data_IF_937789729973
#
_entry.id   IF_937789729973
#
_cell.length_a   1.000
_cell.length_b   1.000
_cell.length_c   1.000
_cell.angle_alpha   90.00
_cell.angle_beta   90.00
_cell.angle_gamma   90.00
#
_symmetry.space_group_name_H-M   'P 1'
#
loop_
_entity.id
_entity.type
_entity.pdbx_description
1 polymer ?
#
# COMPACT_ATOMS: atom_id res chain seq x y z
N UNK A 1 -14.37 13.53 -9.59
CA UNK A 1 -15.15 12.38 -8.86
C UNK A 1 -15.77 13.04 -7.77
N UNK A 2 -16.70 12.88 -6.79
CA UNK A 2 -17.10 13.32 -6.08
C UNK A 2 -17.00 12.28 -4.51
N UNK A 3 -15.54 11.86 -4.31
CA UNK A 3 -14.90 11.59 -3.25
C UNK A 3 -15.67 11.36 -1.77
N UNK A 4 -16.18 10.41 -1.33
CA UNK A 4 -17.31 10.08 -0.32
C UNK A 4 -16.14 10.33 0.76
N UNK A 5 -16.91 11.30 1.97
CA UNK A 5 -16.23 11.31 3.59
C UNK A 5 -17.02 10.64 4.01
N UNK A 6 -16.78 10.18 4.86
CA UNK A 6 -16.84 9.32 6.52
C UNK A 6 -18.03 10.28 7.13
N UNK A 7 -18.80 9.86 7.85
CA UNK A 7 -19.61 10.74 8.78
C UNK A 7 -18.80 11.34 9.57
N UNK A 8 -17.22 11.54 10.15
CA UNK A 8 -16.42 12.39 10.69
C UNK A 8 -16.36 13.74 9.69
N UNK A 9 -16.45 13.41 7.97
CA UNK A 9 -15.83 14.91 7.16
C UNK A 9 -14.73 14.04 6.72
N UNK A 10 -13.86 13.00 6.81
CA UNK A 10 -12.48 12.14 6.36
C UNK A 10 -12.63 11.26 5.28
N UNK A 11 -12.02 11.05 4.66
CA UNK A 11 -11.53 10.48 3.04
C UNK A 11 -10.84 8.98 4.19
N UNK A 12 -11.33 7.77 3.54
CA UNK A 12 -10.30 6.77 3.70
C UNK A 12 -10.06 5.97 2.64
N UNK A 13 -8.74 5.60 2.37
CA UNK A 13 -8.20 4.82 1.66
C UNK A 13 -7.52 3.89 1.85
N UNK A 14 -7.53 2.74 0.87
CA UNK A 14 -7.12 1.47 1.39
C UNK A 14 -6.17 1.02 -0.12
N UNK A 15 -5.17 0.96 0.47
CA UNK A 15 -3.74 0.73 -0.72
C UNK A 15 -3.53 -0.98 -0.16
N UNK A 16 -3.50 -1.65 -1.59
CA UNK A 16 -3.09 -2.92 -1.88
C UNK A 16 -1.89 -3.10 -2.33
N UNK A 17 -1.39 -4.06 -1.65
CA UNK A 17 0.28 -4.67 -2.35
C UNK A 17 0.27 -6.03 -1.86
N UNK A 18 1.14 -5.91 -3.02
CA UNK A 18 1.87 -7.88 -3.28
C UNK A 18 3.15 -7.71 -3.19
N UNK A 19 3.30 -8.43 -1.99
CA UNK A 19 4.59 -8.42 -1.11
C UNK A 19 5.25 -9.43 -1.74
N UNK A 20 6.54 -9.27 -1.66
CA UNK A 20 7.20 -11.19 -1.84
C UNK A 20 8.60 -10.34 -0.95
N UNK A 21 9.14 -11.86 -0.88
CA UNK A 21 10.68 -11.81 -0.10
C UNK A 21 11.26 -13.09 -1.34
N UNK A 22 12.53 -12.22 -1.75
CA UNK A 22 13.48 -13.88 -2.09
C UNK A 22 14.57 -13.72 -1.47
N UNK A 23 15.01 -15.10 -1.43
CA UNK A 23 16.00 -15.82 -0.08
C UNK A 23 16.99 -16.21 -1.60
N UNK A 24 18.36 -16.47 -0.95
CA UNK A 24 19.64 -17.54 -1.75
C UNK A 24 18.95 -18.66 -2.17
N UNK A 25 17.85 -19.45 -1.54
CA UNK A 25 17.79 -20.69 -2.12
C UNK A 25 15.96 -20.24 -2.60
N UNK A 26 15.52 -20.42 -3.89
CA UNK A 26 13.91 -20.60 -4.03
C UNK A 26 13.18 -21.05 -3.03
N UNK A 27 13.49 -22.27 -2.88
CA UNK A 27 12.29 -22.96 -1.99
C UNK A 27 12.06 -22.33 -0.78
N UNK A 28 12.75 -21.07 -0.12
CA UNK A 28 12.41 -20.58 1.03
C UNK A 28 11.97 -19.52 0.54
N UNK A 29 11.48 -18.58 -0.23
CA UNK A 29 10.74 -17.46 -1.52
C UNK A 29 9.22 -17.52 -0.39
N UNK A 30 8.78 -16.45 -0.43
CA UNK A 30 7.64 -16.04 0.24
C UNK A 30 7.32 -14.94 -1.07
N UNK A 31 5.96 -15.82 -1.97
CA UNK A 31 5.20 -15.16 -2.90
C UNK A 31 3.99 -14.87 -2.42
N UNK A 32 3.90 -13.81 -3.54
CA UNK A 32 1.95 -13.63 -3.59
C UNK A 32 1.30 -13.46 -2.35
N UNK A 33 2.10 -12.44 -1.20
CA UNK A 33 1.37 -11.93 -0.19
C UNK A 33 0.71 -10.46 -0.33
N UNK A 34 -0.77 -10.82 0.26
CA UNK A 34 -1.80 -9.86 -0.02
C UNK A 34 -1.66 -8.76 1.30
N UNK A 35 -1.12 -7.54 1.35
CA UNK A 35 -1.12 -6.80 2.42
C UNK A 35 -1.85 -5.63 2.17
N UNK A 36 -2.48 -4.90 3.05
CA UNK A 36 -3.87 -3.84 3.19
C UNK A 36 -3.11 -3.10 4.18
N UNK A 37 -2.87 -2.13 3.79
CA UNK A 37 -2.77 -0.24 4.47
C UNK A 37 -4.09 0.44 4.30
N UNK A 38 -4.50 0.70 5.36
CA UNK A 38 -5.42 1.72 5.48
C UNK A 38 -5.49 3.23 5.73
N UNK A 39 -5.50 4.10 4.90
CA UNK A 39 -5.02 5.53 5.61
C UNK A 39 -6.60 6.42 5.53
N UNK A 40 -7.02 7.19 6.58
CA UNK A 40 -7.67 8.03 7.16
C UNK A 40 -7.62 9.69 7.07
N UNK A 41 -7.74 10.79 6.56
CA UNK A 41 -7.37 11.55 6.51
C UNK A 41 -8.53 12.42 6.24
N UNK A 42 -8.16 14.33 6.50
CA UNK A 42 -9.22 15.23 5.52
C UNK A 42 -9.63 14.99 4.65
N UNK A 43 -8.38 14.58 3.42
CA UNK A 43 -8.65 14.61 1.42
C UNK A 43 -7.72 13.61 1.48
N UNK A 44 -7.98 13.24 0.22
CA UNK A 44 -7.74 12.06 -0.23
C UNK A 44 -6.37 12.03 -0.49
N UNK A 45 -5.92 12.82 -0.86
CA UNK A 45 -4.79 13.92 -0.97
C UNK A 45 -3.80 13.69 0.10
N UNK A 46 -4.01 14.19 1.00
CA UNK A 46 -3.11 13.91 2.03
C UNK A 46 -3.06 12.32 2.89
N UNK A 47 -4.15 11.57 2.78
CA UNK A 47 -4.13 10.40 3.10
C UNK A 47 -3.07 9.53 1.98
N UNK A 48 -3.11 9.92 0.79
CA UNK A 48 -1.79 9.61 -0.30
C UNK A 48 -0.71 10.21 0.09
N UNK A 49 -0.09 11.58 0.47
CA UNK A 49 1.05 11.84 0.68
C UNK A 49 1.37 10.89 2.39
N UNK A 50 0.34 10.94 3.15
CA UNK A 50 0.93 9.97 4.22
C UNK A 50 1.35 8.80 3.86
N UNK A 51 0.22 7.81 2.45
CA UNK A 51 1.07 6.32 2.41
C UNK A 51 2.05 6.52 1.30
N UNK A 52 2.54 7.79 0.94
CA UNK A 52 3.78 7.95 -0.05
C UNK A 52 5.07 7.86 0.94
N UNK A 53 4.63 8.75 1.88
CA UNK A 53 5.32 8.98 3.04
C UNK A 53 6.06 7.78 4.33
N UNK A 54 5.30 6.73 3.86
CA UNK A 54 4.98 6.05 5.02
C UNK A 54 6.59 4.52 4.15
N UNK A 55 7.72 5.16 5.16
CA UNK A 55 8.60 4.10 4.66
C UNK A 55 9.19 3.20 5.87
N UNK A 56 8.54 2.85 7.10
CA UNK A 56 8.50 2.27 7.71
C UNK A 56 7.71 1.03 7.63
N UNK A 57 7.82 0.31 6.59
CA UNK A 57 6.95 -1.14 6.14
C UNK A 57 7.76 -2.22 6.68
N UNK A 58 6.86 -2.29 7.98
CA UNK A 58 7.06 -3.73 8.18
C UNK A 58 7.22 -4.83 7.57
N UNK A 59 8.12 -5.19 7.08
CA UNK A 59 8.15 -6.60 6.22
C UNK A 59 8.39 -7.98 6.86
N UNK A 60 8.12 -7.93 8.18
CA UNK A 60 7.86 -9.40 8.82
C UNK A 60 6.81 -10.25 8.38
N UNK A 61 5.68 -10.01 7.94
CA UNK A 61 4.84 -10.57 6.91
C UNK A 61 5.38 -11.50 5.64
N UNK A 62 6.45 -10.71 5.36
CA UNK A 62 6.90 -11.53 4.26
C UNK A 62 8.59 -12.41 4.56
N UNK A 63 9.00 -12.00 5.84
CA UNK A 63 10.08 -12.81 6.36
C UNK A 63 9.66 -13.75 6.39
N UNK A 64 10.32 -15.47 5.84
CA UNK A 64 10.35 -16.74 6.34
C UNK A 64 11.43 -16.55 7.43
N UNK A 65 10.95 -16.66 8.67
CA UNK A 65 12.04 -16.98 9.79
C UNK A 65 12.32 -18.15 9.91
N UNK A 66 11.91 -19.23 9.67
CA UNK A 66 12.59 -20.36 9.28
C UNK A 66 13.54 -20.93 8.28
N UNK A 67 14.03 -19.49 7.62
CA UNK A 67 15.04 -20.06 6.46
C UNK A 67 16.55 -19.91 7.12
N UNK A 68 17.12 -20.98 6.29
CA UNK A 68 18.29 -21.03 6.35
C UNK A 68 19.20 -20.63 6.03
N UNK A 69 18.62 -19.84 4.26
CA UNK A 69 19.66 -18.88 3.61
C UNK A 69 19.62 -17.30 4.01
N UNK A 70 20.43 -16.78 3.46
CA UNK A 70 19.97 -15.32 3.29
C UNK A 70 19.27 -14.36 2.64
N UNK A 71 18.58 -13.69 3.32
CA UNK A 71 17.43 -12.84 2.60
C UNK A 71 17.96 -11.66 1.72
N UNK A 72 17.82 -11.89 0.01
CA UNK A 72 18.24 -11.34 -0.86
C UNK A 72 17.61 -9.65 -0.92
N UNK A 73 16.13 -9.71 -0.99
CA UNK A 73 15.37 -8.29 -1.26
C UNK A 73 14.42 -8.80 -0.98
N UNK A 74 13.28 -7.93 -0.17
CA UNK A 74 11.89 -7.62 -0.07
C UNK A 74 11.61 -6.85 -1.15
N UNK A 75 10.43 -6.74 -1.88
CA UNK A 75 9.74 -6.50 -2.86
C UNK A 75 8.02 -5.76 -2.45
N UNK A 76 7.51 -4.98 -2.41
CA UNK A 76 6.23 -4.15 -2.78
C UNK A 76 5.68 -4.14 -3.88
N UNK A 77 4.68 -4.39 -4.85
CA UNK A 77 4.28 -3.82 -5.69
C UNK A 77 2.70 -3.66 -5.22
N UNK A 78 1.99 -2.20 -5.83
CA UNK A 78 0.93 -1.27 -5.64
C UNK A 78 0.10 -2.20 -6.33
N UNK A 79 -0.90 -3.15 -6.24
CA UNK A 79 -1.53 -4.30 -6.66
C UNK A 79 -3.00 -3.05 -7.05
N UNK A 80 -3.52 -1.96 -5.85
CA UNK A 80 -4.38 -1.16 -6.38
C UNK A 80 -4.65 0.20 -5.22
N UNK A 81 -5.66 1.07 -5.18
CA UNK A 81 -5.93 2.17 -4.18
C UNK A 81 -7.52 2.09 -4.24
N UNK A 82 -8.13 1.43 -3.08
CA UNK A 82 -9.51 1.61 -3.01
C UNK A 82 -10.29 2.85 -2.13
N UNK A 83 -11.18 3.36 -2.47
CA UNK A 83 -11.52 4.27 -1.70
C UNK A 83 -13.08 3.87 -0.56
N UNK A 84 -13.19 3.86 0.27
CA UNK A 84 -14.65 3.48 1.41
C UNK A 84 -15.76 4.29 0.85
N UNK A 85 -16.59 3.91 0.09
CA UNK A 85 -17.97 4.62 -0.10
C UNK A 85 -19.08 4.53 0.78
N UNK A 86 -19.98 5.65 0.61
CA UNK A 86 -21.35 5.46 1.75
C UNK A 86 -21.90 4.59 2.13
N UNK A 87 -22.12 3.54 1.09
CA UNK A 87 -22.38 2.27 1.87
C UNK A 87 -21.73 1.35 2.58
N UNK A 88 -20.40 2.06 2.77
CA UNK A 88 -19.32 1.32 3.61
C UNK A 88 -19.06 0.16 2.94
N UNK A 89 -18.98 0.25 1.66
CA UNK A 89 -18.40 -0.53 0.68
C UNK A 89 -17.25 -0.06 0.24
N UNK A 90 -15.67 -0.94 -0.28
CA UNK A 90 -14.74 -0.57 -0.87
C UNK A 90 -14.85 -0.51 -2.61
N UNK A 91 -14.84 0.57 -3.05
CA UNK A 91 -14.18 0.88 -4.66
C UNK A 91 -12.92 1.39 -5.34
N UNK A 92 -12.76 0.63 -6.21
CA UNK A 92 -11.64 0.99 -6.79
C UNK A 92 -11.83 2.50 -6.60
N UNK A 93 -10.27 3.03 -6.75
CA UNK A 93 -10.28 4.62 -6.29
C UNK A 93 -9.99 5.00 -7.92
N UNK A 94 -10.50 6.24 -8.16
CA UNK A 94 -10.51 6.85 -9.79
C UNK A 94 -8.77 7.43 -9.88
N UNK A 95 -8.87 6.88 -11.61
CA UNK A 95 -7.10 7.35 -12.28
C UNK A 95 -6.66 8.19 -11.39
N UNK A 96 -7.57 9.59 -11.06
CA UNK A 96 -6.69 11.04 -10.71
C UNK A 96 -5.85 10.01 -8.88
N UNK A 97 -6.06 9.24 -8.32
CA UNK A 97 -5.89 9.14 -7.06
C UNK A 97 -4.30 8.54 -7.12
N UNK A 98 -4.57 7.23 -8.12
CA UNK A 98 -3.44 6.44 -8.42
C UNK A 98 -1.82 7.25 -9.15
N UNK A 99 -2.49 8.44 -9.99
CA UNK A 99 -1.89 9.27 -10.49
C UNK A 99 -0.92 10.22 -9.83
N UNK A 100 -2.31 10.56 -8.30
CA UNK A 100 -1.27 11.55 -7.52
C UNK A 100 -0.68 10.85 -6.71
N UNK A 101 -0.88 9.75 -6.29
CA UNK A 101 -0.48 8.86 -5.32
C UNK A 101 1.28 8.10 -5.87
N UNK A 102 1.22 8.00 -7.24
CA UNK A 102 2.49 7.59 -7.71
C UNK A 102 3.56 8.60 -7.92
N UNK A 103 2.79 9.98 -8.28
CA UNK A 103 4.37 11.20 -7.71
C UNK A 103 4.51 11.60 -6.45
N UNK A 104 3.46 11.34 -5.61
CA UNK A 104 3.58 11.77 -4.38
C UNK A 104 4.61 10.70 -3.73
N UNK A 105 4.71 9.35 -4.30
CA UNK A 105 5.64 8.46 -4.12
C UNK A 105 7.12 8.81 -4.71
N UNK A 106 7.14 8.90 -5.91
CA UNK A 106 8.39 9.38 -6.88
C UNK A 106 8.94 10.96 -6.23
N UNK A 107 8.24 11.74 -5.38
CA UNK A 107 8.73 13.08 -4.92
C UNK A 107 9.13 12.40 -3.28
N UNK A 108 8.61 11.47 -2.58
CA UNK A 108 8.98 10.67 -1.37
C UNK A 108 10.28 10.14 -1.26
N UNK A 109 10.39 9.31 -2.71
CA UNK A 109 11.41 8.65 -2.89
C UNK A 109 12.86 10.18 -3.24
N UNK A 110 12.76 11.04 -3.59
CA UNK A 110 13.38 12.08 -4.05
C UNK A 110 13.73 11.86 -5.58
N UNK A 111 13.30 11.14 -6.24
CA UNK A 111 13.46 11.16 -7.80
C UNK A 111 12.71 12.28 -8.64
#
# INVERSE_FOLDING_TARGET
>A
MALYHNPDGKVTLRFEWEAESHYDDEDEDILDVELEDVYEADSWQEACDDAADCYDWDDEDVINFDAESELVETSRSLKGIYFLNRDDEWKEAPLEISEYYGKAEEKAMGL
#
